data_IF_413414522149
#
_entry.id   IF_413414522149
#
_cell.length_a   1.000
_cell.length_b   1.000
_cell.length_c   1.000
_cell.angle_alpha   90.00
_cell.angle_beta   90.00
_cell.angle_gamma   90.00
#
_symmetry.space_group_name_H-M   'P 1'
#
loop_
_entity.id
_entity.type
_entity.pdbx_description
1 polymer ?
#
# COMPACT_ATOMS: atom_id res chain seq x y z
N UNK A 1 -56.42 18.23 32.20
CA UNK A 1 -56.21 17.71 30.84
C UNK A 1 -57.04 16.47 30.15
N UNK A 2 -57.17 16.65 29.16
CA UNK A 2 -57.78 15.85 28.12
C UNK A 2 -57.43 14.81 28.46
N UNK A 3 -58.16 13.29 28.10
CA UNK A 3 -57.48 12.04 27.60
C UNK A 3 -57.11 12.02 26.26
N UNK A 4 -57.19 12.82 25.49
CA UNK A 4 -56.72 13.49 24.26
C UNK A 4 -55.46 13.75 24.53
N UNK A 5 -54.75 14.81 25.37
CA UNK A 5 -53.91 14.95 25.38
C UNK A 5 -52.38 13.90 25.89
N UNK A 6 -53.32 13.07 26.69
CA UNK A 6 -52.28 11.96 27.23
C UNK A 6 -51.88 10.85 26.18
N UNK A 7 -52.79 10.14 25.30
CA UNK A 7 -52.97 9.70 24.59
C UNK A 7 -51.87 10.08 23.41
N UNK A 8 -51.88 11.27 22.98
CA UNK A 8 -50.81 12.28 22.36
C UNK A 8 -49.90 12.07 22.67
N UNK A 9 -49.54 12.59 24.14
CA UNK A 9 -47.99 12.46 24.82
C UNK A 9 -47.89 10.77 24.60
N UNK A 10 -48.49 10.04 24.89
CA UNK A 10 -47.85 8.58 24.99
C UNK A 10 -47.28 8.37 23.73
N UNK A 11 -47.89 8.55 22.18
CA UNK A 11 -47.36 7.90 21.16
C UNK A 11 -46.39 9.07 20.25
N UNK A 12 -46.48 10.56 21.07
CA UNK A 12 -45.23 11.51 20.84
C UNK A 12 -43.90 11.10 21.36
N UNK A 13 -43.73 10.19 22.60
CA UNK A 13 -42.71 9.70 23.34
C UNK A 13 -42.18 8.34 22.31
N UNK A 14 -43.37 7.69 22.27
CA UNK A 14 -43.20 5.85 21.70
C UNK A 14 -42.29 6.37 19.97
N UNK A 15 -42.97 7.49 19.57
CA UNK A 15 -42.22 7.75 17.93
C UNK A 15 -41.13 8.59 17.94
N UNK A 16 -40.89 9.72 19.23
CA UNK A 16 -39.35 9.97 19.25
C UNK A 16 -38.73 8.77 19.99
N UNK A 17 -38.59 7.83 20.54
CA UNK A 17 -37.82 6.49 20.80
C UNK A 17 -37.40 6.06 19.54
N UNK A 18 -38.43 5.36 18.89
CA UNK A 18 -38.48 5.05 17.06
C UNK A 18 -37.30 5.06 16.24
N UNK A 19 -37.75 6.92 16.10
CA UNK A 19 -36.69 7.40 15.37
C UNK A 19 -35.39 7.26 16.27
N UNK A 20 -35.05 7.77 17.35
CA UNK A 20 -34.20 7.53 17.51
C UNK A 20 -32.72 6.37 17.42
N UNK A 21 -33.92 4.97 17.56
CA UNK A 21 -33.31 3.92 17.54
C UNK A 21 -32.77 3.92 15.98
N UNK A 22 -33.69 3.93 15.19
CA UNK A 22 -33.51 3.81 13.72
C UNK A 22 -31.98 4.99 13.30
N UNK A 23 -32.08 5.64 13.80
CA UNK A 23 -30.80 6.83 13.22
C UNK A 23 -29.65 6.36 14.18
N UNK A 24 -29.45 5.49 15.16
CA UNK A 24 -28.52 4.96 15.93
C UNK A 24 -28.19 4.04 14.87
N UNK A 25 -28.89 2.75 14.63
CA UNK A 25 -29.06 1.29 14.14
C UNK A 25 -28.22 1.79 11.98
N UNK A 26 -28.49 2.64 11.56
CA UNK A 26 -27.87 3.44 10.36
C UNK A 26 -26.29 3.83 10.79
N UNK A 27 -26.27 4.49 11.94
CA UNK A 27 -25.29 4.82 11.87
C UNK A 27 -23.54 3.66 12.67
N UNK A 28 -24.47 2.98 13.27
CA UNK A 28 -23.64 1.42 13.93
C UNK A 28 -23.45 0.62 12.19
N UNK A 29 -24.70 0.52 11.66
CA UNK A 29 -24.08 -0.33 10.22
C UNK A 29 -23.13 0.54 9.62
N UNK A 30 -23.03 1.74 9.00
CA UNK A 30 -22.31 2.88 8.31
C UNK A 30 -20.78 2.70 9.19
N UNK A 31 -20.69 2.88 10.30
CA UNK A 31 -19.31 2.49 11.24
C UNK A 31 -19.03 1.18 10.92
N UNK A 32 -20.03 -0.01 11.13
CA UNK A 32 -19.08 -1.71 11.40
C UNK A 32 -18.54 -1.54 9.60
N UNK A 33 -19.33 -1.45 8.62
CA UNK A 33 -19.04 -1.08 7.22
C UNK A 33 -17.44 -0.74 7.03
N UNK A 34 -17.20 0.55 7.65
CA UNK A 34 -15.30 1.46 7.69
C UNK A 34 -14.76 0.64 8.55
N UNK A 35 -15.20 0.26 9.73
CA UNK A 35 -14.19 -0.36 10.45
C UNK A 35 -13.97 -1.34 9.87
N UNK A 36 -14.56 -2.26 8.99
CA UNK A 36 -14.37 -3.70 8.24
C UNK A 36 -13.22 -3.08 6.98
N UNK A 37 -13.60 -2.00 6.97
CA UNK A 37 -12.58 -1.96 5.72
C UNK A 37 -11.18 -1.08 6.10
N UNK A 38 -11.02 -0.13 7.10
CA UNK A 38 -10.14 0.07 7.92
C UNK A 38 -9.63 -1.48 8.57
N UNK A 39 -9.81 -2.66 8.71
CA UNK A 39 -8.92 -3.51 9.81
C UNK A 39 -8.80 -4.59 8.98
N UNK A 40 -9.35 -4.42 6.90
CA UNK A 40 -8.63 -4.97 6.22
C UNK A 40 -7.20 -4.50 5.45
N UNK A 41 -7.17 -3.34 5.77
CA UNK A 41 -6.05 -1.97 4.96
C UNK A 41 -5.42 -2.00 6.94
N UNK A 42 -4.01 -1.84 6.62
CA UNK A 42 -3.15 -1.59 8.13
C UNK A 42 -3.26 -0.02 7.47
N UNK A 43 -3.88 0.70 6.99
CA UNK A 43 -4.30 2.59 7.21
C UNK A 43 -4.80 3.30 8.30
N UNK A 44 -4.41 2.55 9.37
CA UNK A 44 -5.35 2.95 10.66
C UNK A 44 -5.06 4.61 11.10
N UNK A 45 -3.91 4.96 10.42
CA UNK A 45 -2.91 6.60 10.54
C UNK A 45 -3.26 7.72 10.04
N UNK A 46 -3.75 7.42 8.81
CA UNK A 46 -4.26 8.49 7.98
C UNK A 46 -5.72 9.21 8.09
N UNK A 47 -6.56 8.09 8.27
CA UNK A 47 -8.41 8.66 8.16
C UNK A 47 -8.67 9.51 9.25
N UNK A 48 -7.76 9.45 10.43
CA UNK A 48 -7.83 9.41 11.73
C UNK A 48 -8.27 11.33 12.02
N UNK A 49 -8.27 11.89 10.76
CA UNK A 49 -8.15 13.43 10.47
C UNK A 49 -9.46 13.89 9.51
N UNK A 50 -9.96 13.05 8.96
CA UNK A 50 -10.98 13.03 7.88
C UNK A 50 -12.09 13.67 8.27
N UNK A 51 -12.51 14.92 8.42
CA UNK A 51 -13.56 15.89 8.82
C UNK A 51 -14.63 14.53 8.88
N UNK A 52 -15.34 13.72 9.89
CA UNK A 52 -16.13 12.88 9.86
C UNK A 52 -17.55 14.17 10.39
N UNK A 53 -17.51 14.98 9.62
CA UNK A 53 -18.67 15.89 10.08
C UNK A 53 -19.97 16.66 8.79
N UNK A 54 -19.83 15.45 8.20
CA UNK A 54 -20.82 16.08 6.94
C UNK A 54 -21.82 14.41 7.42
N UNK A 55 -21.40 13.48 8.38
CA UNK A 55 -22.72 12.46 8.26
C UNK A 55 -23.41 12.87 9.41
N UNK A 56 -23.04 13.75 10.45
CA UNK A 56 -23.71 13.98 11.49
C UNK A 56 -25.14 14.53 11.58
N UNK A 57 -25.45 15.31 11.09
CA UNK A 57 -26.65 16.17 10.53
C UNK A 57 -28.62 15.79 9.70
N UNK A 58 -28.92 14.70 9.88
CA UNK A 58 -30.06 14.25 9.86
C UNK A 58 -31.26 14.90 10.60
N UNK A 59 -31.12 16.14 11.53
CA UNK A 59 -31.50 16.26 12.49
C UNK A 59 -33.22 16.08 12.32
N UNK A 60 -33.75 15.03 13.52
CA UNK A 60 -35.02 14.19 13.56
C UNK A 60 -35.80 15.62 14.17
N UNK A 61 -34.93 16.12 15.01
CA UNK A 61 -36.23 17.45 16.22
C UNK A 61 -36.81 18.13 14.80
N UNK A 62 -36.60 18.98 14.32
CA UNK A 62 -37.41 19.66 13.23
C UNK A 62 -38.73 19.33 12.51
N UNK A 63 -38.42 18.07 12.54
CA UNK A 63 -39.69 16.92 11.79
C UNK A 63 -40.69 16.68 12.80
N UNK A 64 -39.88 15.97 14.23
CA UNK A 64 -40.78 15.91 15.33
C UNK A 64 -41.44 17.54 15.42
N UNK A 65 -41.05 18.37 15.32
CA UNK A 65 -41.56 19.76 16.06
C UNK A 65 -42.36 19.99 14.81
N UNK A 66 -42.37 19.83 13.60
CA UNK A 66 -43.03 19.85 12.41
C UNK A 66 -44.42 19.12 12.76
N UNK A 67 -44.11 17.88 13.04
CA UNK A 67 -45.39 17.09 13.55
C UNK A 67 -46.08 17.33 14.45
N UNK A 68 -45.61 17.91 15.49
CA UNK A 68 -46.32 18.29 16.70
C UNK A 68 -46.88 19.48 16.49
N UNK A 69 -46.73 20.57 15.53
CA UNK A 69 -47.00 21.91 15.53
C UNK A 69 -48.41 21.95 14.15
N UNK A 70 -48.43 20.48 13.28
CA UNK A 70 -49.29 19.63 12.46
C UNK A 70 -50.43 19.32 13.29
N UNK A 71 -50.27 18.77 14.16
CA UNK A 71 -51.22 17.63 15.14
C UNK A 71 -51.91 19.07 15.71
N UNK A 72 -50.71 20.01 16.42
CA UNK A 72 -51.67 20.91 17.11
C UNK A 72 -52.71 21.45 16.65
N UNK A 73 -52.07 21.90 15.24
CA UNK A 73 -53.31 22.76 14.71
C UNK A 73 -54.67 21.68 13.36
N UNK A 74 -54.71 20.72 14.01
CA UNK A 74 -55.70 20.05 13.51
C UNK A 74 -57.09 19.96 14.47
N UNK A 75 -58.21 19.76 13.66
CA UNK A 75 -59.56 20.08 14.22
C UNK A 75 -60.12 18.58 15.02
N UNK A 76 -59.76 17.41 14.54
CA UNK A 76 -60.21 16.45 15.12
C UNK A 76 -59.03 15.53 15.17
N UNK A 77 -58.86 14.24 15.72
CA UNK A 77 -57.87 13.23 15.89
C UNK A 77 -57.90 12.72 14.77
N UNK A 78 -58.49 12.41 14.42
CA UNK A 78 -58.63 11.96 12.48
C UNK A 78 -57.98 12.54 11.49
N UNK A 79 -58.02 13.81 11.37
CA UNK A 79 -56.85 14.86 10.72
C UNK A 79 -56.04 14.89 11.55
N UNK A 80 -55.67 14.83 12.66
CA UNK A 80 -54.42 14.55 13.54
C UNK A 80 -53.46 13.56 13.10
N UNK A 81 -54.39 12.17 13.04
CA UNK A 81 -53.07 11.50 12.75
C UNK A 81 -52.81 11.42 10.99
N UNK A 82 -53.63 11.69 10.21
CA UNK A 82 -53.52 11.65 9.03
C UNK A 82 -52.50 12.76 8.20
N UNK A 83 -52.57 13.70 9.13
CA UNK A 83 -51.55 14.87 8.73
C UNK A 83 -50.00 14.21 9.33
N UNK A 84 -49.92 13.75 10.62
CA UNK A 84 -48.85 12.87 11.15
C UNK A 84 -48.17 11.92 9.95
N UNK A 85 -49.35 10.70 9.77
CA UNK A 85 -48.96 9.65 9.21
C UNK A 85 -48.21 9.93 7.71
N UNK A 86 -48.51 11.07 6.87
CA UNK A 86 -47.95 11.32 5.82
C UNK A 86 -46.57 12.21 6.53
N UNK A 87 -46.44 13.09 7.26
CA UNK A 87 -45.58 13.31 7.84
C UNK A 87 -44.18 12.30 8.25
N UNK A 88 -44.64 11.76 8.84
CA UNK A 88 -44.15 10.66 8.86
C UNK A 88 -43.37 9.69 7.68
N UNK A 89 -44.47 9.18 6.73
CA UNK A 89 -44.05 8.57 4.99
C UNK A 89 -43.15 9.65 4.40
N UNK A 90 -43.37 10.89 4.77
CA UNK A 90 -42.33 12.07 3.23
C UNK A 90 -40.91 11.54 4.50
N UNK A 91 -40.97 11.88 6.18
CA UNK A 91 -39.85 11.57 6.51
C UNK A 91 -39.10 10.36 6.72
N UNK A 92 -39.74 8.74 6.62
CA UNK A 92 -39.11 7.42 6.01
C UNK A 92 -38.46 7.79 4.39
N UNK A 93 -39.60 8.34 3.35
CA UNK A 93 -38.90 8.38 2.39
C UNK A 93 -37.97 9.19 1.90
N UNK A 94 -37.52 10.37 2.66
CA UNK A 94 -36.29 10.96 2.46
C UNK A 94 -35.23 10.53 3.02
N UNK A 95 -35.28 9.86 4.41
CA UNK A 95 -34.11 9.32 4.60
C UNK A 95 -33.57 8.04 4.46
N UNK A 96 -35.14 7.15 3.71
CA UNK A 96 -34.17 6.28 3.26
C UNK A 96 -33.38 6.62 1.84
N UNK A 97 -34.19 7.18 1.40
CA UNK A 97 -33.27 7.55 0.02
C UNK A 97 -31.45 8.34 0.15
N UNK A 98 -31.41 9.26 1.29
CA UNK A 98 -30.40 9.14 1.76
C UNK A 98 -29.56 8.33 2.65
N UNK A 99 -29.94 7.14 3.00
CA UNK A 99 -29.47 6.43 2.95
C UNK A 99 -28.81 5.55 2.42
N UNK A 100 -29.38 5.63 1.16
CA UNK A 100 -28.98 4.76 0.64
C UNK A 100 -27.99 5.86 -0.80
N UNK A 101 -28.23 6.44 -1.16
CA UNK A 101 -27.40 7.14 -1.90
C UNK A 101 -26.06 7.10 -1.33
N UNK A 102 -25.62 7.27 0.37
CA UNK A 102 -24.90 7.50 1.42
C UNK A 102 -24.11 6.23 0.98
N UNK A 103 -24.95 5.03 1.07
CA UNK A 103 -23.98 3.84 1.40
C UNK A 103 -23.44 3.53 -0.59
N UNK A 104 -24.28 3.92 -1.50
CA UNK A 104 -23.77 3.68 -2.70
C UNK A 104 -22.13 4.22 -3.00
N UNK A 105 -22.23 5.97 -2.75
CA UNK A 105 -21.17 6.63 -2.27
C UNK A 105 -20.22 5.78 -1.92
N UNK A 106 -20.34 5.32 -0.10
CA UNK A 106 -19.07 4.64 0.52
C UNK A 106 -19.06 3.49 -0.16
N UNK A 107 -19.91 2.83 -0.78
CA UNK A 107 -19.19 1.75 -1.66
C UNK A 107 -18.61 2.17 -2.70
N UNK A 108 -18.88 2.87 -3.83
CA UNK A 108 -17.58 3.27 -5.28
C UNK A 108 -16.88 3.56 -4.14
N UNK A 109 -16.58 4.56 -3.38
CA UNK A 109 -15.28 5.03 -2.47
C UNK A 109 -14.44 3.89 -2.09
N UNK A 110 -14.88 3.06 -1.67
CA UNK A 110 -14.17 1.73 -0.88
C UNK A 110 -13.93 0.74 -2.39
N UNK A 111 -14.80 0.78 -3.20
CA UNK A 111 -14.05 -0.17 -4.32
C UNK A 111 -12.88 0.54 -5.10
N UNK A 112 -12.73 2.34 -5.08
CA UNK A 112 -11.92 2.84 -6.15
C UNK A 112 -10.94 2.90 -5.21
N UNK A 113 -10.52 2.83 -3.72
CA UNK A 113 -9.51 3.24 -2.76
C UNK A 113 -9.17 1.18 -2.79
N UNK A 114 -10.24 0.15 -2.55
CA UNK A 114 -9.56 -1.12 -2.86
C UNK A 114 -8.37 -1.20 -4.48
N UNK A 115 -8.80 -0.90 -5.41
CA UNK A 115 -8.18 -0.50 -6.16
C UNK A 115 -6.45 0.48 -6.47
N UNK A 116 -6.94 1.37 -5.83
CA UNK A 116 -5.51 1.89 -5.36
C UNK A 116 -4.77 1.04 -4.91
N UNK A 117 -5.21 0.60 -3.59
CA UNK A 117 -4.10 -0.27 -2.94
C UNK A 117 -3.24 -1.54 -3.57
N UNK A 118 -4.35 -2.05 -4.49
CA UNK A 118 -3.71 -3.19 -5.02
C UNK A 118 -2.77 -3.14 -6.27
N UNK A 119 -3.51 -1.37 -6.44
CA UNK A 119 -2.17 -1.29 -7.94
C UNK A 119 -0.61 -0.87 -7.28
N UNK A 120 -0.79 -0.23 -5.89
CA UNK A 120 0.39 0.61 -4.70
C UNK A 120 1.30 -1.46 -4.40
N UNK A 121 0.35 -2.26 -4.45
CA UNK A 121 0.82 -3.80 -3.93
C UNK A 121 1.89 -4.28 -5.08
N UNK A 122 1.35 -4.25 -6.12
CA UNK A 122 2.15 -4.84 -7.54
C UNK A 122 2.85 -3.91 -7.77
N UNK A 123 3.24 -2.36 -7.73
CA UNK A 123 3.88 -1.87 -7.85
C UNK A 123 4.82 -1.75 -6.74
N UNK A 124 4.92 -2.03 -5.40
CA UNK A 124 5.44 -2.49 -4.50
C UNK A 124 6.44 -3.97 -4.53
N UNK A 125 5.97 -5.42 -5.07
CA UNK A 125 6.34 -6.06 -5.79
C UNK A 125 7.45 -5.94 -6.79
N UNK A 126 6.92 -4.95 -7.80
CA UNK A 126 7.87 -5.19 -9.22
C UNK A 126 9.31 -4.29 -8.33
N UNK A 127 8.76 -3.58 -7.48
CA UNK A 127 10.14 -3.12 -7.07
C UNK A 127 11.08 -3.60 -6.42
N UNK A 128 10.29 -4.83 -5.80
CA UNK A 128 11.45 -5.92 -4.53
C UNK A 128 12.46 -6.94 -5.67
N UNK A 129 11.16 -7.35 -6.99
CA UNK A 129 11.80 -8.04 -7.71
C UNK A 129 13.21 -7.23 -8.62
N UNK A 130 12.83 -6.04 -8.64
CA UNK A 130 14.03 -5.52 -9.25
C UNK A 130 14.96 -4.73 -8.42
N UNK A 131 14.87 -4.72 -7.19
CA UNK A 131 15.79 -4.48 -6.34
C UNK A 131 16.88 -5.75 -6.14
N UNK A 132 16.17 -7.27 -5.75
CA UNK A 132 16.65 -8.59 -5.77
C UNK A 132 17.33 -8.63 -7.25
N UNK A 133 16.94 -8.39 -8.46
CA UNK A 133 17.70 -8.51 -9.20
C UNK A 133 18.93 -7.66 -9.73
N UNK A 134 18.89 -6.10 -8.88
CA UNK A 134 20.09 -5.64 -8.66
C UNK A 134 20.88 -5.59 -7.96
N UNK A 135 21.15 -6.48 -6.43
CA UNK A 135 21.79 -7.05 -5.86
C UNK A 135 22.35 -8.22 -6.32
N UNK A 136 21.85 -9.37 -7.22
CA UNK A 136 22.47 -10.14 -7.96
C UNK A 136 23.52 -9.66 -8.92
N UNK A 137 23.33 -8.55 -9.43
CA UNK A 137 24.34 -8.00 -10.52
C UNK A 137 25.65 -7.22 -9.99
N UNK A 138 25.19 -6.22 -8.73
CA UNK A 138 26.28 -5.87 -7.98
C UNK A 138 27.09 -7.09 -6.69
N UNK A 139 26.60 -8.48 -6.74
CA UNK A 139 27.21 -9.39 -6.48
C UNK A 139 28.24 -10.16 -7.57
N UNK A 140 27.50 -10.16 -8.81
CA UNK A 140 28.18 -10.27 -9.81
C UNK A 140 29.42 -9.56 -9.78
N UNK A 141 29.26 -8.13 -9.87
CA UNK A 141 30.34 -7.22 -10.44
C UNK A 141 31.35 -7.44 -9.51
N UNK A 142 31.26 -7.73 -7.87
CA UNK A 142 32.17 -7.84 -6.77
C UNK A 142 33.05 -9.01 -6.81
N UNK A 143 32.36 -10.18 -7.56
CA UNK A 143 33.07 -11.24 -7.96
C UNK A 143 34.22 -11.19 -9.16
N UNK A 144 33.52 -10.30 -9.94
CA UNK A 144 34.55 -10.15 -11.25
C UNK A 144 35.64 -8.93 -10.80
N UNK A 145 35.18 -8.14 -9.51
CA UNK A 145 36.39 -7.16 -9.10
C UNK A 145 37.31 -8.33 -8.86
N UNK A 146 36.95 -8.90 -7.94
CA UNK A 146 37.93 -9.86 -7.15
C UNK A 146 38.84 -10.60 -8.07
N UNK A 147 37.86 -11.50 -8.83
CA UNK A 147 38.80 -12.03 -10.50
C UNK A 147 40.10 -11.25 -11.11
N UNK A 148 39.84 -9.58 -11.41
CA UNK A 148 40.65 -9.00 -11.93
C UNK A 148 41.61 -8.61 -11.51
N UNK A 149 41.05 -8.51 -9.74
CA UNK A 149 42.59 -8.17 -8.39
C UNK A 149 43.55 -9.30 -8.83
N UNK A 150 42.78 -10.51 -8.37
CA UNK A 150 43.90 -11.87 -8.62
C UNK A 150 44.69 -11.48 -10.07
N UNK A 151 43.87 -11.84 -11.02
CA UNK A 151 44.60 -11.20 -12.56
C UNK A 151 45.97 -10.30 -12.56
N UNK A 152 45.87 -9.41 -11.79
CA UNK A 152 46.22 -8.25 -11.77
C UNK A 152 48.04 -8.85 -11.35
N UNK A 153 47.30 -9.29 -10.25
CA UNK A 153 48.44 -9.68 -8.93
C UNK A 153 49.22 -10.95 -9.89
N UNK A 154 48.97 -11.93 -10.85
CA UNK A 154 49.28 -12.75 -11.36
C UNK A 154 50.27 -12.34 -12.53
N UNK A 155 50.25 -11.34 -13.51
CA UNK A 155 51.02 -10.21 -14.29
C UNK A 155 52.33 -10.32 -14.34
N UNK A 156 52.81 -9.44 -12.96
CA UNK A 156 53.92 -9.85 -12.51
C UNK A 156 54.38 -10.69 -12.26
N UNK A 157 54.11 -12.18 -11.40
CA UNK A 157 54.71 -13.28 -11.40
C UNK A 157 55.34 -13.70 -12.73
N UNK A 158 54.22 -13.39 -13.76
CA UNK A 158 54.50 -14.17 -15.06
C UNK A 158 55.66 -13.35 -15.88
N UNK A 159 55.62 -12.26 -15.66
CA UNK A 159 56.51 -11.76 -16.23
C UNK A 159 58.15 -11.90 -15.56
N UNK A 160 57.75 -11.27 -14.47
CA UNK A 160 59.22 -11.87 -13.76
C UNK A 160 60.08 -13.53 -13.90
N UNK A 161 59.29 -14.80 -14.43
CA UNK A 161 59.52 -15.68 -14.87
C UNK A 161 59.60 -15.78 -15.98
N UNK A 162 58.78 -14.82 -17.58
CA UNK A 162 59.70 -14.67 -18.60
C UNK A 162 61.12 -14.45 -18.36
N UNK A 163 61.15 -13.31 -17.39
CA UNK A 163 62.62 -12.57 -17.75
C UNK A 163 63.86 -13.51 -17.57
N UNK A 164 63.42 -14.58 -16.04
CA UNK A 164 64.43 -15.31 -15.37
C UNK A 164 64.71 -16.07 -16.91
N UNK A 165 63.47 -16.62 -17.17
CA UNK A 165 63.98 -17.77 -18.71
C UNK A 165 64.73 -17.39 -19.48
N UNK A 166 63.64 -15.95 -19.79
CA UNK A 166 65.01 -15.41 -20.87
C UNK A 166 66.89 -14.80 -20.83
N UNK A 167 66.82 -14.79 -19.63
CA UNK A 167 68.08 -14.63 -19.11
C UNK A 167 69.01 -15.92 -18.82
N UNK A 168 68.06 -16.93 -18.09
CA UNK A 168 68.88 -18.02 -18.76
C UNK A 168 69.17 -18.72 -20.13
N UNK A 169 68.08 -18.67 -20.97
CA UNK A 169 68.10 -19.40 -22.47
C UNK A 169 69.69 -17.82 -23.17
N UNK A 170 69.69 -16.92 -22.89
CA UNK A 170 70.87 -16.28 -23.25
C UNK A 170 72.56 -16.49 -22.66
N UNK A 171 72.03 -17.14 -21.43
CA UNK A 171 73.44 -17.46 -20.55
C UNK A 171 73.55 -18.75 -21.39
N UNK A 172 72.90 -20.10 -21.41
CA UNK A 172 73.05 -21.24 -22.18
C UNK A 172 73.31 -20.92 -23.60
N UNK A 173 73.12 -20.49 -24.16
CA UNK A 173 73.64 -19.46 -26.23
C UNK A 173 74.99 -19.00 -25.81
N UNK A 174 75.23 -17.95 -24.97
CA UNK A 174 76.94 -17.60 -24.30
C UNK A 174 77.18 -19.56 -24.29
N UNK A 175 77.36 -19.90 -23.13
CA UNK A 175 78.19 -20.96 -23.04
C UNK A 175 78.04 -21.92 -24.05
N UNK A 176 77.17 -22.05 -24.84
CA UNK A 176 77.17 -22.61 -26.10
C UNK A 176 78.10 -21.87 -27.45
N UNK A 177 78.24 -20.98 -27.67
CA UNK A 177 79.19 -20.23 -28.01
C UNK A 177 80.38 -20.08 -27.74
N UNK A 178 80.97 -19.76 -26.74
CA UNK A 178 82.16 -20.44 -26.15
C UNK A 178 83.08 -21.94 -26.23
N UNK A 179 82.15 -22.67 -26.07
CA UNK A 179 81.91 -24.00 -26.22
C UNK A 179 82.41 -24.29 -27.57
N UNK A 180 81.82 -24.20 -28.77
CA UNK A 180 81.94 -24.23 -30.05
C UNK A 180 83.39 -23.34 -30.21
N UNK A 181 83.66 -22.53 -30.08
CA UNK A 181 85.34 -21.11 -30.09
C UNK A 181 86.17 -22.28 -29.65
N UNK A 182 85.98 -22.97 -28.22
CA UNK A 182 86.91 -23.52 -27.84
C UNK A 182 87.51 -24.91 -28.76
N UNK A 183 86.36 -25.21 -28.66
CA UNK A 183 86.53 -26.96 -29.71
C UNK A 183 86.85 -26.57 -31.23
N UNK A 184 86.85 -24.98 -32.08
CA UNK A 184 87.48 -24.70 -33.18
C UNK A 184 89.21 -24.34 -32.67
N UNK A 185 89.69 -24.48 -32.33
CA UNK A 185 91.28 -24.37 -31.70
C UNK A 185 91.72 -25.67 -32.43
N UNK A 186 92.46 -25.54 -33.78
CA UNK A 186 93.08 -26.53 -34.10
C UNK A 186 94.29 -26.90 -33.15
N UNK A 187 94.05 -28.06 -32.12
CA UNK A 187 94.86 -28.52 -31.34
C UNK A 187 96.54 -29.29 -32.75
N UNK A 188 97.10 -28.81 -32.59
CA UNK A 188 98.18 -29.01 -33.74
C UNK A 188 98.90 -30.65 -33.01
N UNK A 189 98.36 -31.55 -34.08
CA UNK A 189 99.20 -32.59 -34.29
C UNK A 189 100.78 -32.52 -34.25
N UNK A 190 101.59 -32.25 -33.49
CA UNK A 190 102.63 -32.73 -33.55
C UNK A 190 102.85 -34.15 -33.13
N UNK A 191 103.48 -35.02 -33.89
CA UNK A 191 103.67 -36.11 -33.94
C UNK A 191 105.30 -36.02 -34.93
N UNK A 192 106.39 -37.43 -34.42
CA UNK A 192 107.02 -37.79 -33.43
C UNK A 192 108.18 -36.96 -32.86
#
# INVERSE_FOLDING_TARGET
LSHKDSLFFTFFLSLRRALRILNSQTRFAVSSQISIFQNRTSLSRKFQNAPMDDLDYFDVDPWVENCVREMQNSLNEHQARARSRRLLEAFITTYSKLAWSNAESVGSHCENLQGLIEGARMQINNLKQAQEAQLEREKELENRNLEVQYLKQLVPEYQSRLRALEEEKNELTMQLQQAQQSNSNPRGFRAP
#
